data_IF_822778830999
#
_entry.id   IF_822778830999
#
_cell.length_a   1.000
_cell.length_b   1.000
_cell.length_c   1.000
_cell.angle_alpha   90.00
_cell.angle_beta   90.00
_cell.angle_gamma   90.00
#
_symmetry.space_group_name_H-M   'P 1'
#
loop_
_entity.id
_entity.type
_entity.pdbx_description
1 polymer ?
#
# COMPACT_ATOMS: atom_id res chain seq x y z
N UNK A 1 -9.13 3.48 -8.32
CA UNK A 1 -8.36 3.19 -8.71
C UNK A 1 -7.44 2.05 -7.58
N UNK A 2 -6.93 0.99 -8.25
CA UNK A 2 -6.04 0.14 -7.39
C UNK A 2 -4.88 0.40 -8.20
N UNK A 3 -3.61 0.08 -6.98
CA UNK A 3 -2.22 0.21 -7.45
C UNK A 3 -1.61 -1.13 -6.93
N UNK A 4 -1.19 -2.16 -7.53
CA UNK A 4 -0.54 -3.37 -7.17
C UNK A 4 0.88 -3.14 -7.73
N UNK A 5 1.76 -3.58 -6.12
CA UNK A 5 3.26 -3.66 -5.94
C UNK A 5 3.38 -4.87 -5.89
N UNK A 6 4.74 -5.65 -6.20
CA UNK A 6 4.91 -6.81 -5.86
C UNK A 6 6.09 -7.01 -5.43
N UNK A 7 6.88 -7.44 -4.51
CA UNK A 7 8.13 -7.58 -4.14
C UNK A 7 8.53 -8.82 -3.45
N UNK A 8 9.73 -9.07 -3.44
CA UNK A 8 10.31 -10.29 -2.60
C UNK A 8 11.22 -9.20 -1.06
N UNK A 9 11.37 -8.30 -1.15
CA UNK A 9 12.32 -7.89 -0.08
C UNK A 9 11.46 -7.82 1.45
N UNK A 10 11.89 -7.35 2.42
CA UNK A 10 11.50 -7.67 3.89
C UNK A 10 10.82 -6.79 4.24
N UNK A 11 11.25 -5.90 3.68
CA UNK A 11 10.56 -3.68 3.45
C UNK A 11 10.30 -3.20 2.29
N UNK A 12 9.00 -2.53 2.00
CA UNK A 12 9.42 -2.25 0.56
C UNK A 12 8.11 -0.72 0.77
N UNK A 13 9.08 0.61 0.57
CA UNK A 13 8.41 1.80 0.37
C UNK A 13 7.07 1.52 -0.77
N UNK A 14 6.24 2.37 -0.14
CA UNK A 14 4.64 2.66 -1.33
C UNK A 14 4.88 3.73 -1.64
N UNK A 15 5.45 4.04 -3.08
CA UNK A 15 5.21 5.11 -3.81
C UNK A 15 4.03 6.08 -3.68
N UNK A 16 4.06 7.42 -2.75
CA UNK A 16 2.74 8.13 -2.94
C UNK A 16 2.44 9.38 -3.16
N UNK A 17 4.10 9.43 -4.35
CA UNK A 17 3.62 10.47 -4.89
C UNK A 17 2.83 10.36 -5.95
N UNK A 18 2.09 11.95 -6.63
CA UNK A 18 1.38 11.32 -7.80
C UNK A 18 -0.03 11.14 -7.00
N UNK A 19 -0.17 10.61 -6.08
CA UNK A 19 -1.74 10.56 -5.35
C UNK A 19 -2.26 11.73 -4.55
N UNK A 20 -3.25 12.00 -4.87
CA UNK A 20 -4.51 13.11 -4.42
C UNK A 20 -4.44 13.45 -3.13
N UNK A 21 -4.53 13.95 -2.43
CA UNK A 21 -4.89 14.24 -0.96
C UNK A 21 -6.10 13.28 -0.72
N UNK A 22 -6.19 12.66 0.38
CA UNK A 22 -7.19 12.10 0.66
C UNK A 22 -6.95 10.70 2.08
N UNK A 23 -8.16 9.91 1.70
CA UNK A 23 -7.76 8.50 2.51
C UNK A 23 -7.37 7.10 1.78
N UNK A 24 -6.56 6.42 1.86
CA UNK A 24 -6.17 5.04 1.54
C UNK A 24 -6.00 4.06 1.85
N UNK A 25 -6.57 3.21 1.69
CA UNK A 25 -5.97 1.59 1.98
C UNK A 25 -5.30 0.66 1.53
N UNK A 26 -3.83 0.64 2.31
CA UNK A 26 -3.02 -0.22 2.21
C UNK A 26 -3.48 -1.91 2.45
N UNK A 27 -3.17 -2.51 1.23
CA UNK A 27 -3.69 -4.26 1.42
C UNK A 27 -1.96 -4.64 1.12
N UNK A 28 -1.93 -5.18 2.20
CA UNK A 28 -0.18 -6.10 2.41
C UNK A 28 -0.77 -7.71 1.97
N UNK A 29 -0.30 -8.54 0.84
CA UNK A 29 -1.00 -9.72 0.99
C UNK A 29 0.74 -10.89 1.08
N UNK A 30 0.65 -11.54 2.16
CA UNK A 30 2.20 -12.41 2.23
C UNK A 30 1.73 -13.67 2.73
N UNK A 31 2.11 -14.51 2.34
CA UNK A 31 1.91 -15.56 2.52
C UNK A 31 0.50 -16.46 2.95
N UNK A 32 -0.23 -16.19 2.02
CA UNK A 32 -1.84 -16.40 2.17
C UNK A 32 -2.52 -15.44 3.20
N UNK A 33 -2.08 -14.75 4.19
CA UNK A 33 -2.48 -13.61 4.67
C UNK A 33 -2.59 -12.36 4.33
N UNK A 34 -3.44 -11.68 4.70
CA UNK A 34 -3.85 -10.00 4.46
C UNK A 34 -3.73 -9.54 5.47
N UNK A 35 -2.93 -7.93 5.40
CA UNK A 35 -3.13 -7.07 6.57
C UNK A 35 -3.60 -5.87 5.49
N UNK A 36 -4.26 -5.39 6.45
CA UNK A 36 -5.28 -3.51 5.84
C UNK A 36 -4.64 -2.47 6.44
N UNK A 37 -3.96 -1.29 6.51
CA UNK A 37 -3.92 -0.21 7.45
C UNK A 37 -4.36 0.89 6.48
N UNK A 38 -4.64 1.80 7.26
CA UNK A 38 -4.95 3.15 6.87
C UNK A 38 -4.28 4.07 6.67
N UNK A 39 -3.95 4.57 5.21
CA UNK A 39 -2.74 5.69 5.24
C UNK A 39 -3.97 7.23 4.93
N UNK A 40 -3.66 8.48 5.40
CA UNK A 40 -3.78 9.67 5.08
C UNK A 40 -3.09 10.30 4.59
N UNK A 41 -3.49 10.92 3.30
CA UNK A 41 -1.97 11.23 2.81
C UNK A 41 -3.02 13.20 2.53
N UNK A 42 -2.02 14.11 3.25
CA UNK A 42 -2.58 15.47 3.00
C UNK A 42 -1.61 15.98 1.96
#
# INVERSE_FOLDING_TARGET
MLRSFKTNQLTFQIPIAGLPAGLYFVRVIKDGQTYTEKLIKN
#
